data_IF_343339970258
#
_entry.id   IF_343339970258
#
_cell.length_a   1.000
_cell.length_b   1.000
_cell.length_c   1.000
_cell.angle_alpha   90.00
_cell.angle_beta   90.00
_cell.angle_gamma   90.00
#
_symmetry.space_group_name_H-M   'P 1'
#
loop_
_entity.id
_entity.type
_entity.pdbx_description
1 polymer ?
#
# COMPACT_ATOMS: atom_id res chain seq x y z
N UNK A 1 -31.10 -21.11 -4.88
CA UNK A 1 -30.26 -21.25 -4.13
C UNK A 1 -29.96 -20.57 -3.68
N UNK A 2 -29.33 -20.64 -2.05
CA UNK A 2 -28.81 -19.47 -0.90
C UNK A 2 -27.17 -20.27 -0.80
N UNK A 3 -26.10 -19.59 -0.76
CA UNK A 3 -24.73 -19.64 -0.49
C UNK A 3 -24.50 -18.96 1.18
N UNK A 4 -23.92 -19.69 1.37
CA UNK A 4 -23.43 -19.27 2.63
C UNK A 4 -21.54 -19.06 2.57
N UNK A 5 -21.21 -17.51 2.59
CA UNK A 5 -19.78 -17.29 2.34
C UNK A 5 -19.25 -16.77 3.52
N UNK A 6 -18.02 -17.41 3.85
CA UNK A 6 -17.44 -16.81 5.07
C UNK A 6 -16.16 -16.32 4.30
N UNK A 7 -16.20 -14.90 5.03
CA UNK A 7 -14.96 -13.78 4.59
C UNK A 7 -14.25 -13.94 5.75
N UNK A 8 -12.91 -13.86 5.54
CA UNK A 8 -11.23 -14.27 6.50
C UNK A 8 -11.04 -12.81 5.71
N UNK A 9 -10.97 -11.55 6.76
CA UNK A 9 -9.86 -10.72 6.80
C UNK A 9 -9.00 -10.42 7.42
N UNK A 10 -7.69 -10.10 6.85
CA UNK A 10 -6.59 -10.14 8.12
C UNK A 10 -6.28 -8.62 7.87
N UNK A 11 -6.12 -8.06 9.36
CA UNK A 11 -6.04 -6.75 9.74
C UNK A 11 -4.19 -6.78 10.17
N UNK A 12 -3.31 -7.37 10.02
CA UNK A 12 -2.11 -7.29 10.34
C UNK A 12 -1.76 -7.53 11.96
N UNK A 13 -2.77 -8.25 12.87
CA UNK A 13 -2.79 -8.66 13.82
C UNK A 13 -2.39 -9.88 14.25
N UNK A 14 -2.29 -10.84 13.43
CA UNK A 14 -2.39 -12.25 13.61
C UNK A 14 -3.65 -13.35 14.08
N UNK A 15 -4.48 -12.27 13.90
CA UNK A 15 -6.03 -12.85 14.15
C UNK A 15 -7.10 -12.22 12.86
N UNK A 16 -7.67 -13.01 12.19
CA UNK A 16 -8.28 -12.46 10.85
C UNK A 16 -9.94 -12.35 11.16
N UNK A 17 -10.23 -11.69 11.09
CA UNK A 17 -11.63 -11.28 11.73
C UNK A 17 -12.62 -12.14 10.37
N UNK A 18 -13.47 -13.10 11.05
CA UNK A 18 -14.24 -13.28 10.65
C UNK A 18 -15.89 -13.44 10.09
N UNK A 19 -16.36 -13.24 8.99
CA UNK A 19 -17.97 -12.64 9.12
C UNK A 19 -18.58 -13.86 8.37
N UNK A 20 -19.73 -14.05 8.20
CA UNK A 20 -19.93 -15.09 7.26
C UNK A 20 -21.92 -14.04 6.95
N UNK A 21 -22.31 -13.89 5.58
CA UNK A 21 -23.27 -13.62 5.20
C UNK A 21 -23.77 -14.68 4.34
N UNK A 22 -25.06 -15.14 4.30
CA UNK A 22 -25.85 -15.39 3.07
C UNK A 22 -26.49 -14.59 2.15
N UNK A 23 -26.39 -15.60 0.89
CA UNK A 23 -27.28 -14.84 -0.03
C UNK A 23 -27.52 -15.67 -0.82
N UNK A 24 -28.60 -15.04 -1.76
CA UNK A 24 -29.17 -16.05 -3.23
C UNK A 24 -28.33 -16.18 -4.40
N UNK A 25 -28.12 -17.20 -5.12
CA UNK A 25 -27.32 -17.74 -6.09
C UNK A 25 -27.69 -16.10 -7.15
N UNK A 26 -28.80 -15.96 -7.27
CA UNK A 26 -28.94 -15.42 -8.30
C UNK A 26 -28.74 -13.74 -8.69
N UNK A 27 -28.17 -13.39 -6.67
CA UNK A 27 -27.62 -12.15 -6.82
C UNK A 27 -26.26 -12.22 -6.92
N UNK A 28 -25.55 -13.16 -6.55
CA UNK A 28 -24.25 -13.47 -6.52
C UNK A 28 -23.51 -13.75 -8.00
N UNK A 29 -24.65 -13.54 -9.31
CA UNK A 29 -24.21 -13.64 -10.54
C UNK A 29 -22.89 -12.30 -10.81
N UNK A 30 -22.93 -11.03 -9.81
CA UNK A 30 -22.34 -10.22 -10.60
C UNK A 30 -21.02 -9.60 -9.20
N UNK A 31 -19.96 -9.95 -9.60
CA UNK A 31 -18.26 -9.37 -8.68
C UNK A 31 -19.05 -7.68 -8.29
N UNK A 32 -19.66 -6.87 -8.51
CA UNK A 32 -19.62 -5.40 -8.07
C UNK A 32 -21.19 -5.81 -6.73
N UNK A 33 -21.81 -6.83 -7.04
CA UNK A 33 -22.58 -6.50 -5.62
C UNK A 33 -22.14 -7.82 -4.55
N UNK A 34 -21.51 -8.72 -4.81
CA UNK A 34 -20.29 -9.51 -3.79
C UNK A 34 -19.06 -8.30 -2.61
N UNK A 35 -18.80 -7.07 -3.37
CA UNK A 35 -18.17 -6.03 -3.53
C UNK A 35 -18.72 -5.42 -2.25
N UNK A 36 -19.66 -5.38 -2.84
CA UNK A 36 -20.69 -4.13 -1.90
C UNK A 36 -21.14 -4.50 -0.72
N UNK A 37 -21.02 -5.99 -0.24
CA UNK A 37 -21.84 -7.13 0.51
C UNK A 37 -21.01 -6.91 1.18
N UNK A 38 -19.34 -7.09 0.79
CA UNK A 38 -18.21 -7.01 1.74
C UNK A 38 -17.76 -5.97 2.30
N UNK A 39 -18.36 -4.67 1.46
CA UNK A 39 -17.85 -3.58 2.25
C UNK A 39 -18.80 -3.09 3.26
N UNK A 40 -19.88 -3.54 3.18
CA UNK A 40 -21.12 -3.25 4.19
C UNK A 40 -20.95 -4.01 5.10
N UNK A 41 -20.22 -4.96 5.15
CA UNK A 41 -19.62 -6.07 6.43
C UNK A 41 -18.60 -5.71 6.90
N UNK A 42 -17.45 -5.09 6.29
CA UNK A 42 -16.35 -4.47 6.85
C UNK A 42 -16.05 -2.89 6.83
N UNK A 43 -16.76 -1.95 7.10
CA UNK A 43 -16.09 -0.50 6.62
C UNK A 43 -15.34 0.21 6.78
N UNK A 44 -14.29 -1.00 7.10
CA UNK A 44 -12.78 -0.77 6.82
C UNK A 44 -12.11 -0.68 5.49
N UNK A 45 -12.95 -1.60 4.87
CA UNK A 45 -12.33 -1.75 3.49
C UNK A 45 -13.10 -0.65 2.34
N UNK A 46 -14.20 0.19 2.84
CA UNK A 46 -14.91 1.28 2.20
C UNK A 46 -13.67 2.53 1.67
N UNK A 47 -12.25 2.75 2.39
CA UNK A 47 -11.56 3.49 2.17
C UNK A 47 -10.16 2.93 1.44
N UNK A 48 -10.10 1.97 1.21
CA UNK A 48 -8.88 0.38 1.39
C UNK A 48 -9.25 0.13 -0.22
N UNK A 49 -7.80 0.21 -1.41
CA UNK A 49 -7.81 -1.17 -2.32
C UNK A 49 -7.99 -2.53 -1.08
N UNK A 50 -8.60 -3.44 -1.62
CA UNK A 50 -8.45 -4.96 -1.37
C UNK A 50 -8.63 -5.61 -2.10
N UNK A 51 -8.07 -6.99 -2.21
CA UNK A 51 -8.16 -8.31 -3.16
C UNK A 51 -9.13 -9.23 -2.48
N UNK A 52 -9.60 -10.12 -3.34
CA UNK A 52 -11.07 -10.86 -2.96
C UNK A 52 -10.40 -12.21 -3.58
N UNK A 53 -9.81 -13.06 -2.70
CA UNK A 53 -9.31 -14.69 -3.94
C UNK A 53 -10.15 -15.69 -2.37
N UNK A 54 -10.30 -16.61 -3.23
CA UNK A 54 -10.92 -18.08 -2.97
C UNK A 54 -9.64 -19.30 -2.91
N UNK A 55 -10.41 -19.99 -2.76
CA UNK A 55 -9.45 -21.51 -2.69
C UNK A 55 -9.77 -22.73 -3.30
N UNK A 56 -9.17 -23.13 -3.82
CA UNK A 56 -9.88 -23.91 -5.39
C UNK A 56 -9.65 -25.34 -4.50
N UNK A 57 -9.72 -26.63 -5.27
CA UNK A 57 -9.03 -28.10 -5.13
C UNK A 57 -8.22 -28.36 -4.57
N UNK A 58 -7.24 -27.60 -5.15
CA UNK A 58 -5.64 -27.91 -5.03
C UNK A 58 -4.90 -26.53 -3.94
N UNK A 59 -5.72 -26.53 -2.95
CA UNK A 59 -5.99 -25.55 -1.91
C UNK A 59 -5.12 -23.77 -2.07
N UNK A 60 -4.71 -23.29 -3.31
CA UNK A 60 -4.05 -22.34 -4.12
C UNK A 60 -5.35 -21.58 -4.08
N UNK A 61 -4.69 -20.08 -3.94
CA UNK A 61 -5.34 -18.74 -3.11
C UNK A 61 -5.37 -18.17 -4.60
N UNK A 62 -6.63 -18.64 -5.56
CA UNK A 62 -7.40 -17.90 -6.26
C UNK A 62 -7.82 -16.30 -6.34
N UNK A 63 -7.35 -15.36 -6.65
CA UNK A 63 -7.34 -14.07 -6.97
C UNK A 63 -8.61 -13.88 -7.91
N UNK A 64 -9.85 -13.48 -7.58
CA UNK A 64 -10.88 -12.56 -8.27
C UNK A 64 -11.60 -11.61 -8.36
N UNK A 65 -11.64 -10.28 -9.54
CA UNK A 65 -11.87 -9.47 -9.79
C UNK A 65 -12.91 -9.13 -11.08
N UNK A 66 -13.36 -10.19 -11.26
CA UNK A 66 -14.47 -9.90 -12.53
C UNK A 66 -15.31 -11.36 -12.42
N UNK A 67 -16.44 -10.77 -12.77
CA UNK A 67 -17.93 -11.99 -13.07
C UNK A 67 -17.46 -13.47 -13.21
N UNK A 68 -16.73 -14.01 -14.67
CA UNK A 68 -16.61 -15.06 -14.57
C UNK A 68 -15.65 -15.58 -13.77
N UNK A 69 -14.87 -15.26 -13.24
CA UNK A 69 -13.77 -15.65 -12.09
C UNK A 69 -14.67 -15.80 -10.84
N UNK A 70 -15.57 -15.28 -10.24
CA UNK A 70 -16.84 -15.31 -9.28
C UNK A 70 -17.81 -16.61 -9.48
N UNK A 71 -18.12 -16.82 -10.94
CA UNK A 71 -18.72 -18.02 -11.12
C UNK A 71 -17.94 -19.22 -11.11
N UNK A 72 -16.44 -19.22 -11.15
CA UNK A 72 -15.91 -20.58 -10.96
C UNK A 72 -15.73 -20.35 -9.60
N UNK A 73 -15.89 -19.61 -8.71
CA UNK A 73 -15.78 -19.65 -7.28
C UNK A 73 -16.65 -20.12 -6.90
N UNK A 74 -18.35 -19.70 -7.36
CA UNK A 74 -19.65 -20.59 -7.17
C UNK A 74 -19.41 -21.93 -7.79
N UNK A 75 -18.58 -22.40 -8.47
CA UNK A 75 -18.93 -23.73 -9.19
C UNK A 75 -18.21 -24.80 -8.42
N UNK A 76 -17.24 -24.21 -7.81
CA UNK A 76 -16.47 -24.75 -6.74
C UNK A 76 -16.65 -24.73 -5.12
N UNK A 77 -18.20 -24.22 -4.92
CA UNK A 77 -18.71 -24.10 -3.37
C UNK A 77 -19.03 -25.64 -2.80
N UNK A 78 -18.17 -26.26 -2.01
CA UNK A 78 -18.89 -27.55 -1.34
C UNK A 78 -20.02 -27.08 -0.38
N UNK A 79 -20.87 -27.86 -0.44
CA UNK A 79 -21.90 -27.37 0.61
C UNK A 79 -22.46 -26.10 0.49
N UNK A 80 -22.44 -25.47 -1.07
CA UNK A 80 -22.82 -24.24 -0.74
C UNK A 80 -22.31 -23.14 0.09
N UNK A 81 -21.16 -23.93 0.80
CA UNK A 81 -20.03 -22.87 1.75
C UNK A 81 -18.92 -22.13 0.76
N UNK A 82 -19.19 -20.90 0.68
CA UNK A 82 -17.86 -20.36 -0.01
C UNK A 82 -16.93 -19.86 0.86
N UNK A 83 -15.22 -19.90 0.95
CA UNK A 83 -14.50 -19.44 1.95
C UNK A 83 -13.77 -18.46 1.12
N UNK A 84 -14.31 -16.71 1.24
CA UNK A 84 -13.39 -15.90 1.00
C UNK A 84 -12.31 -15.19 1.77
N UNK A 85 -11.38 -14.70 1.28
CA UNK A 85 -10.17 -14.14 1.72
C UNK A 85 -9.78 -13.50 1.10
N UNK A 86 -9.82 -12.03 1.92
CA UNK A 86 -9.44 -11.00 1.77
C UNK A 86 -8.03 -10.20 2.45
N UNK A 87 -7.16 -9.66 1.31
CA UNK A 87 -6.26 -9.06 1.72
C UNK A 87 -6.30 -7.48 1.38
N UNK A 88 -6.04 -6.89 1.96
CA UNK A 88 -5.79 -5.89 1.93
C UNK A 88 -4.43 -4.97 0.66
N UNK A 89 -4.50 -4.79 0.04
CA UNK A 89 -3.37 -4.18 -1.17
C UNK A 89 -3.05 -3.26 -0.30
N UNK A 90 -1.26 -3.17 0.36
CA UNK A 90 -0.90 -1.78 0.35
C UNK A 90 -1.41 -1.21 -1.16
N UNK A 91 -1.14 0.45 -0.80
CA UNK A 91 -0.90 1.08 -2.08
C UNK A 91 0.43 0.72 -2.66
N UNK A 92 0.77 -0.17 -3.00
CA UNK A 92 1.84 -0.47 -3.86
C UNK A 92 1.86 0.77 -5.23
N UNK A 93 3.13 1.63 -4.75
CA UNK A 93 3.58 2.25 -5.98
C UNK A 93 4.22 1.40 -6.42
N UNK A 94 4.07 1.60 -8.21
CA UNK A 94 4.08 0.54 -9.36
C UNK A 94 5.75 0.66 -8.76
N UNK A 95 6.00 -0.80 -8.65
CA UNK A 95 6.82 -1.25 -8.69
C UNK A 95 6.92 -2.15 -9.67
N UNK A 96 7.52 -1.93 -11.06
CA UNK A 96 7.55 -2.47 -12.36
C UNK A 96 8.65 -3.39 -12.17
N UNK A 97 8.71 -4.89 -11.80
CA UNK A 97 9.60 -5.89 -12.24
C UNK A 97 8.46 -7.42 -12.46
N UNK A 98 8.46 -6.99 -13.42
CA UNK A 98 8.27 -8.43 -14.93
C UNK A 98 9.09 -10.00 -13.82
N UNK A 99 7.66 -10.64 -14.00
CA UNK A 99 8.33 -12.28 -14.16
C UNK A 99 7.62 -12.02 -15.83
N UNK A 100 8.44 -12.60 -17.06
CA UNK A 100 9.35 -13.77 -16.62
C UNK A 100 10.87 -13.41 -17.32
N UNK A 101 11.89 -14.09 -18.10
CA UNK A 101 11.75 -15.61 -17.62
C UNK A 101 13.68 -15.43 -18.03
N UNK A 102 13.90 -17.09 -17.81
CA UNK A 102 15.38 -17.74 -18.09
C UNK A 102 16.11 -17.37 -19.18
N UNK A 103 17.01 -17.44 -18.38
CA UNK A 103 18.34 -18.21 -19.09
C UNK A 103 19.24 -17.02 -20.38
N UNK A 104 20.63 -16.88 -19.84
CA UNK A 104 21.85 -17.25 -20.15
C UNK A 104 22.89 -16.49 -19.95
N UNK A 105 24.57 -16.91 -19.50
CA UNK A 105 25.35 -17.11 -18.69
C UNK A 105 26.68 -17.08 -18.81
N UNK A 106 27.11 -16.85 -18.01
CA UNK A 106 28.97 -17.13 -18.33
C UNK A 106 29.77 -15.92 -17.90
N UNK A 107 30.78 -16.23 -17.48
CA UNK A 107 31.88 -15.51 -16.02
C UNK A 107 32.42 -13.95 -16.77
N UNK A 108 32.87 -13.07 -15.79
CA UNK A 108 34.36 -12.71 -15.55
C UNK A 108 34.65 -11.45 -14.11
N UNK A 109 34.93 -11.14 -13.42
CA UNK A 109 35.54 -10.28 -12.60
C UNK A 109 35.48 -9.01 -13.18
N UNK A 110 34.95 -8.36 -12.00
CA UNK A 110 36.12 -7.40 -10.71
C UNK A 110 35.42 -7.43 -9.51
N UNK A 111 36.41 -6.92 -8.42
CA UNK A 111 36.34 -6.15 -7.37
C UNK A 111 36.07 -4.12 -7.49
N UNK A 112 35.13 -4.16 -6.92
CA UNK A 112 34.96 -2.56 -6.50
C UNK A 112 34.37 -2.67 -5.62
N UNK A 113 34.58 -1.71 -4.44
CA UNK A 113 33.16 -1.55 -3.62
C UNK A 113 32.66 -0.25 -3.54
N UNK A 114 31.13 -0.13 -2.93
CA UNK A 114 30.56 1.02 -2.90
C UNK A 114 29.50 1.50 -4.26
N UNK A 115 29.43 0.58 -4.54
CA UNK A 115 28.33 0.98 -6.29
C UNK A 115 27.11 1.13 -5.15
N UNK A 116 26.93 2.26 -4.67
CA UNK A 116 25.13 2.32 -3.93
C UNK A 116 23.95 2.62 -5.00
N UNK A 117 23.65 1.43 -5.47
CA UNK A 117 22.41 1.28 -5.90
C UNK A 117 21.26 2.61 -5.80
N UNK A 118 21.59 4.12 -6.42
CA UNK A 118 20.82 5.29 -6.60
C UNK A 118 19.81 4.78 -7.43
N UNK A 119 18.46 4.64 -7.21
CA UNK A 119 17.29 4.81 -7.30
C UNK A 119 16.86 6.07 -7.26
N UNK A 120 16.93 7.31 -8.10
CA UNK A 120 17.10 8.65 -7.51
C UNK A 120 15.39 9.03 -7.72
N UNK A 121 15.01 8.73 -6.70
CA UNK A 121 13.54 8.91 -6.24
C UNK A 121 13.78 10.43 -6.14
N UNK A 122 12.84 11.56 -6.76
CA UNK A 122 13.13 12.98 -6.96
C UNK A 122 11.98 13.79 -5.54
N UNK A 123 12.82 14.42 -4.70
CA UNK A 123 11.09 14.69 -4.01
C UNK A 123 10.79 16.06 -4.45
N UNK A 124 9.26 16.03 -5.62
CA UNK A 124 9.17 16.63 -6.26
C UNK A 124 8.56 17.98 -5.47
N UNK A 125 8.39 19.30 -5.92
CA UNK A 125 8.08 20.38 -5.18
C UNK A 125 9.04 21.02 -3.47
N UNK A 126 10.63 19.98 -3.65
CA UNK A 126 11.11 20.59 -2.73
C UNK A 126 12.47 20.94 -3.07
N UNK A 127 12.84 21.69 -2.74
CA UNK A 127 14.26 22.66 -3.35
C UNK A 127 15.67 22.59 -1.90
N UNK A 128 16.64 22.48 -2.06
CA UNK A 128 17.65 22.41 -0.84
C UNK A 128 18.45 23.72 -0.60
N UNK A 129 17.95 24.40 0.57
CA UNK A 129 18.39 25.49 1.07
C UNK A 129 20.26 25.76 0.70
N UNK A 130 21.09 24.72 0.64
CA UNK A 130 21.97 24.65 0.87
C UNK A 130 22.70 24.94 -0.50
N UNK A 131 22.46 24.56 -1.50
CA UNK A 131 22.28 24.25 -2.89
C UNK A 131 21.67 24.81 -4.14
N UNK A 132 20.25 25.22 -4.00
CA UNK A 132 19.04 25.64 -4.47
C UNK A 132 18.37 24.83 -5.57
N UNK A 133 18.94 23.21 -5.33
CA UNK A 133 18.30 22.34 -6.62
C UNK A 133 17.43 21.17 -5.67
N UNK A 134 17.01 20.71 -6.93
CA UNK A 134 15.54 19.91 -6.49
C UNK A 134 16.46 18.42 -5.64
N UNK A 135 15.85 18.08 -4.18
CA UNK A 135 16.32 16.99 -3.33
C UNK A 135 16.70 15.64 -4.21
N UNK A 136 17.37 15.14 -4.36
CA UNK A 136 17.02 13.50 -5.17
C UNK A 136 17.84 12.49 -3.99
N UNK A 137 17.08 11.29 -3.92
CA UNK A 137 17.35 10.83 -2.65
C UNK A 137 16.86 11.04 -1.30
N UNK A 138 17.87 10.96 -0.36
CA UNK A 138 17.44 11.20 0.90
C UNK A 138 17.68 13.03 0.75
N UNK A 139 16.20 12.91 1.62
CA UNK A 139 16.24 14.44 1.67
C UNK A 139 16.41 14.66 3.61
N UNK A 140 16.85 15.73 3.38
CA UNK A 140 17.29 15.82 5.41
C UNK A 140 16.65 17.13 6.01
N UNK A 141 15.17 17.20 6.68
CA UNK A 141 14.70 19.04 7.25
C UNK A 141 15.35 18.95 8.27
N UNK A 142 15.28 20.20 8.47
CA UNK A 142 15.86 20.27 10.09
C UNK A 142 14.72 20.43 10.63
N UNK A 143 14.69 19.90 11.97
CA UNK A 143 13.64 19.77 13.07
C UNK A 143 13.59 21.45 14.00
N UNK A 144 14.62 22.18 13.37
CA UNK A 144 14.29 23.65 14.96
C UNK A 144 14.09 24.74 13.50
N UNK A 145 14.54 24.56 12.48
CA UNK A 145 14.16 25.58 11.74
C UNK A 145 12.79 25.65 10.85
N UNK A 146 12.42 26.19 10.72
CA UNK A 146 10.92 26.51 9.58
C UNK A 146 11.55 26.48 7.91
N UNK A 147 10.67 25.15 7.65
CA UNK A 147 10.97 24.69 6.33
C UNK A 147 12.42 25.03 5.88
N UNK A 148 13.53 24.49 6.19
CA UNK A 148 15.02 24.31 6.27
C UNK A 148 15.24 22.65 5.26
N UNK A 149 15.71 22.69 4.15
CA UNK A 149 15.96 21.12 3.53
C UNK A 149 17.07 21.14 2.73
N UNK A 150 17.97 20.48 3.50
CA UNK A 150 19.28 20.02 2.59
C UNK A 150 18.87 18.57 2.08
N UNK A 151 19.64 18.47 0.80
CA UNK A 151 19.97 17.62 -0.42
C UNK A 151 21.71 16.44 0.25
N UNK A 152 21.01 15.33 0.59
CA UNK A 152 22.50 14.35 0.54
C UNK A 152 24.17 15.04 1.00
N UNK A 153 24.15 15.72 -0.54
CA UNK A 153 25.82 15.99 -0.49
C UNK A 153 25.69 17.35 0.57
N UNK A 154 24.58 18.04 1.10
CA UNK A 154 24.67 19.49 1.26
C UNK A 154 24.90 18.80 3.06
N UNK A 155 23.94 17.98 3.17
CA UNK A 155 23.98 16.70 4.25
C UNK A 155 25.53 17.10 5.10
N UNK A 156 26.10 16.20 3.76
CA UNK A 156 27.73 15.39 4.11
C UNK A 156 28.45 16.42 4.30
N UNK A 157 28.52 17.77 3.32
CA UNK A 157 29.32 18.61 4.00
C UNK A 157 28.88 19.73 5.40
N UNK A 158 27.94 19.25 5.92
CA UNK A 158 27.61 19.98 7.04
C UNK A 158 27.24 21.32 7.10
N UNK A 159 26.55 21.55 5.91
CA UNK A 159 26.13 23.30 5.83
C UNK A 159 25.14 23.74 6.82
N UNK A 160 24.17 22.83 7.71
CA UNK A 160 23.75 23.22 8.84
C UNK A 160 23.67 22.25 9.77
N UNK A 161 25.21 22.81 10.62
CA UNK A 161 25.68 21.40 12.14
C UNK A 161 24.76 22.14 13.00
N UNK A 162 24.54 23.29 12.96
CA UNK A 162 23.87 23.70 14.10
C UNK A 162 22.80 22.96 15.02
N UNK A 163 22.16 22.56 14.16
CA UNK A 163 20.20 21.77 14.34
C UNK A 163 20.21 20.21 13.77
N UNK A 164 19.74 19.62 14.66
CA UNK A 164 19.31 17.79 14.11
C UNK A 164 18.87 18.13 13.29
N UNK A 165 19.12 16.84 11.80
CA UNK A 165 18.51 16.85 11.03
C UNK A 165 17.35 15.55 10.65
N UNK A 166 16.01 15.69 10.34
CA UNK A 166 15.62 14.57 9.96
C UNK A 166 15.57 14.20 8.54
N UNK A 167 16.05 12.48 8.83
CA UNK A 167 16.60 11.66 7.66
C UNK A 167 15.48 11.21 6.67
N UNK A 168 14.31 12.01 6.10
CA UNK A 168 13.75 11.05 5.23
C UNK A 168 13.95 10.47 3.87
N UNK A 169 13.49 9.53 3.49
CA UNK A 169 13.95 8.17 2.85
C UNK A 169 13.48 7.60 1.65
N UNK A 170 11.67 8.57 1.77
CA UNK A 170 11.01 8.39 0.92
C UNK A 170 10.42 9.87 0.40
N UNK A 171 9.75 9.62 -1.26
CA UNK A 171 9.55 11.38 -1.50
C UNK A 171 7.96 11.34 -0.56
N UNK A 172 7.70 11.48 0.37
CA UNK A 172 6.55 11.66 1.08
C UNK A 172 5.50 12.61 0.82
N UNK A 173 4.80 12.38 -0.65
CA UNK A 173 3.51 12.73 -0.39
C UNK A 173 2.65 12.71 0.84
N UNK A 174 2.54 14.16 1.66
CA UNK A 174 1.66 14.27 2.11
C UNK A 174 0.38 13.87 1.57
N UNK A 175 -0.44 12.76 1.69
CA UNK A 175 -1.88 13.02 1.83
C UNK A 175 -2.36 13.95 2.54
N UNK A 176 -2.86 14.85 1.75
CA UNK A 176 -4.17 15.70 3.17
C UNK A 176 -5.02 15.28 3.78
N UNK A 177 -5.19 13.89 3.68
CA UNK A 177 -5.97 13.10 4.89
C UNK A 177 -5.51 13.07 6.26
N UNK A 178 -3.93 13.42 6.11
CA UNK A 178 -3.25 13.92 8.20
C UNK A 178 -4.40 15.23 8.29
N UNK A 179 -5.43 16.14 7.90
CA UNK A 179 -6.17 16.68 8.84
C UNK A 179 -6.83 15.71 10.17
N UNK A 180 -6.30 15.80 11.28
CA UNK A 180 -6.44 15.94 12.43
C UNK A 180 -8.04 16.02 12.81
N UNK A 181 -8.61 15.19 12.91
CA UNK A 181 -10.68 15.91 13.07
C UNK A 181 -10.60 16.32 14.51
N UNK A 182 -9.93 17.07 14.69
CA UNK A 182 -10.25 17.79 16.05
C UNK A 182 -9.24 19.00 16.08
N UNK A 183 -8.99 19.60 15.14
CA UNK A 183 -7.69 20.93 15.49
C UNK A 183 -8.12 22.10 15.17
N UNK A 184 -9.62 21.93 14.72
CA UNK A 184 -9.62 23.15 13.93
C UNK A 184 -11.04 24.17 14.96
N UNK A 185 -10.90 23.36 16.04
CA UNK A 185 -11.61 24.70 17.50
C UNK A 185 -10.90 24.76 18.61
N UNK A 186 -9.45 24.96 18.62
CA UNK A 186 -9.23 26.05 19.68
C UNK A 186 -8.04 27.19 19.35
N UNK A 187 -8.76 27.65 18.36
CA UNK A 187 -8.07 29.15 18.68
C UNK A 187 -9.19 30.52 18.09
N UNK A 188 -10.08 30.51 19.00
CA UNK A 188 -10.96 31.90 19.08
C UNK A 188 -11.52 32.35 19.94
N UNK A 189 -10.95 32.54 21.62
CA UNK A 189 -11.31 33.01 22.57
C UNK A 189 -10.48 33.08 23.71
N UNK A 190 -9.47 34.02 23.78
CA UNK A 190 -8.89 34.37 25.36
C UNK A 190 -7.82 35.62 24.67
N UNK A 191 -7.71 36.92 25.22
CA UNK A 191 -7.30 37.70 25.16
C UNK A 191 -7.10 38.62 23.72
#
# INVERSE_FOLDING_TARGET
MVHVIKVYYDSGNGIPEIRRLAVCSDVLTKFVFLEQKIVELYPILKDKSFRIAWKDSDDDLIQMSSDPELAQALANAEDGLIKLYITLQPREMPSISVAEAAEVNDAAKTNDANAAKTNQEVHPFVICDGCNNSVKGYRYKCLECKDFDLCSSCHADNKHPEHDMLKLTRPHSVSREWVFPGARHMWRGMF
#
